data_IF_976342507836
#
_entry.id   IF_976342507836
#
_cell.length_a   1.000
_cell.length_b   1.000
_cell.length_c   1.000
_cell.angle_alpha   90.00
_cell.angle_beta   90.00
_cell.angle_gamma   90.00
#
_symmetry.space_group_name_H-M   'P 1'
#
loop_
_entity.id
_entity.type
_entity.pdbx_description
1 polymer ?
#
# COMPACT_ATOMS: atom_id res chain seq x y z
N UNK A 1 15.14 -16.05 -6.11
CA UNK A 1 15.92 -14.98 -6.09
C UNK A 1 15.02 -14.18 -5.01
N UNK A 2 16.01 -13.56 -3.73
CA UNK A 2 15.29 -13.76 -2.76
C UNK A 2 15.19 -12.11 -2.40
N UNK A 3 14.19 -11.52 -3.24
CA UNK A 3 13.25 -10.10 -3.22
C UNK A 3 12.91 -9.94 -2.06
N UNK A 4 11.95 -11.09 -1.67
CA UNK A 4 10.82 -11.06 -0.09
C UNK A 4 11.54 -10.41 1.06
N UNK A 5 12.92 -11.43 1.02
CA UNK A 5 13.70 -11.32 2.41
C UNK A 5 14.38 -9.89 2.51
N UNK A 6 15.09 -9.27 1.16
CA UNK A 6 15.16 -7.76 1.69
C UNK A 6 14.29 -7.00 1.16
N UNK A 7 13.42 -7.04 0.88
CA UNK A 7 12.18 -6.04 0.91
C UNK A 7 11.49 -5.98 1.75
N UNK A 8 11.32 -7.20 3.17
CA UNK A 8 10.76 -7.16 4.04
C UNK A 8 11.84 -6.06 5.67
N UNK A 9 13.28 -6.76 4.91
CA UNK A 9 13.92 -6.12 5.95
C UNK A 9 13.98 -4.29 5.76
N UNK A 10 13.75 -3.96 4.64
CA UNK A 10 13.51 -2.53 4.68
C UNK A 10 12.50 -1.56 5.40
N UNK A 11 11.68 -2.74 4.65
CA UNK A 11 10.72 -1.93 5.03
C UNK A 11 10.14 -2.11 6.58
N UNK A 12 10.92 -3.27 7.40
CA UNK A 12 10.87 -3.43 8.87
C UNK A 12 11.47 -2.19 9.62
N UNK A 13 12.84 -2.22 9.17
CA UNK A 13 13.94 -0.80 9.25
C UNK A 13 12.94 0.50 8.89
N UNK A 14 12.27 1.28 7.74
CA UNK A 14 11.50 1.95 7.86
C UNK A 14 10.07 1.97 8.80
N UNK A 15 9.67 1.31 9.08
CA UNK A 15 8.41 1.20 10.11
C UNK A 15 9.07 1.29 11.57
N UNK A 16 10.41 0.61 11.83
CA UNK A 16 10.91 1.24 13.38
C UNK A 16 11.43 2.70 13.07
N UNK A 17 11.85 3.18 11.94
CA UNK A 17 12.40 4.54 11.91
C UNK A 17 11.41 5.98 12.08
N UNK A 18 10.13 5.40 11.24
CA UNK A 18 8.49 5.72 11.48
C UNK A 18 7.80 6.11 12.90
N UNK A 19 7.40 4.82 13.38
CA UNK A 19 7.49 4.39 14.67
C UNK A 19 8.14 5.57 15.71
N UNK A 20 9.33 5.91 15.84
CA UNK A 20 10.00 6.38 16.61
C UNK A 20 9.94 8.12 16.36
N UNK A 21 9.73 8.17 15.04
CA UNK A 21 9.21 9.43 14.68
C UNK A 21 7.91 9.98 14.85
N UNK A 22 6.99 8.68 15.08
CA UNK A 22 5.45 8.83 15.59
C UNK A 22 4.88 9.47 14.34
N UNK A 23 5.29 8.84 12.75
CA UNK A 23 5.29 9.66 11.90
C UNK A 23 4.21 8.19 11.00
N UNK A 24 4.50 7.16 11.37
CA UNK A 24 3.81 5.39 10.51
C UNK A 24 2.42 5.66 9.83
N UNK A 25 1.66 6.50 9.90
CA UNK A 25 0.22 7.21 9.40
C UNK A 25 1.03 7.60 8.01
N UNK A 26 1.77 8.66 8.02
CA UNK A 26 2.38 9.31 6.91
C UNK A 26 2.81 8.80 6.31
N UNK A 27 3.82 7.95 6.33
CA UNK A 27 4.55 7.22 5.78
C UNK A 27 3.49 6.04 5.11
N UNK A 28 2.76 5.40 5.92
CA UNK A 28 1.87 4.30 5.45
C UNK A 28 1.15 5.14 4.12
N UNK A 29 0.25 6.60 4.08
CA UNK A 29 -0.51 7.11 3.26
C UNK A 29 0.74 7.55 2.34
N UNK A 30 2.32 7.37 2.09
CA UNK A 30 3.21 7.34 1.33
C UNK A 30 3.22 6.69 0.26
N UNK A 31 3.53 5.12 1.38
CA UNK A 31 3.63 4.26 0.53
C UNK A 31 2.02 3.55 0.04
N UNK A 32 1.22 4.02 0.39
CA UNK A 32 -0.38 3.22 -0.43
C UNK A 32 -0.42 4.38 -1.73
N UNK A 33 0.22 5.34 -1.77
CA UNK A 33 0.41 6.38 -2.99
C UNK A 33 1.20 5.91 -3.79
N UNK A 34 2.62 5.93 -3.67
CA UNK A 34 3.26 4.90 -4.05
C UNK A 34 3.34 3.70 -5.01
N UNK A 35 2.54 2.92 -4.34
CA UNK A 35 1.59 1.11 -5.23
C UNK A 35 0.93 1.48 -5.69
N UNK A 36 0.03 2.55 -5.72
CA UNK A 36 -1.00 2.79 -6.86
C UNK A 36 -0.12 3.54 -8.09
N UNK A 37 0.46 4.18 -7.90
CA UNK A 37 1.57 4.67 -9.21
C UNK A 37 1.72 3.51 -9.93
N UNK A 38 2.47 2.67 -9.09
CA UNK A 38 2.92 1.24 -9.98
C UNK A 38 1.74 0.90 -10.45
N UNK A 39 0.83 0.59 -9.76
CA UNK A 39 -0.56 0.44 -10.38
C UNK A 39 -0.77 0.39 -12.04
N UNK A 40 -0.62 2.18 -12.02
CA UNK A 40 -1.12 2.66 -12.62
C UNK A 40 -0.03 2.81 -13.90
N UNK A 41 1.08 3.21 -13.32
CA UNK A 41 1.99 3.32 -14.47
C UNK A 41 3.05 2.58 -14.68
N UNK A 42 2.64 1.47 -15.49
CA UNK A 42 3.59 0.30 -16.01
C UNK A 42 4.92 0.19 -15.86
N UNK A 43 5.29 1.80 -16.60
CA UNK A 43 6.19 1.92 -17.18
C UNK A 43 7.21 2.53 -16.21
N UNK A 44 7.01 2.68 -14.91
CA UNK A 44 7.52 3.49 -13.78
C UNK A 44 8.69 2.57 -13.59
N UNK A 45 8.51 1.05 -13.36
CA UNK A 45 9.02 0.21 -13.12
C UNK A 45 10.45 -0.23 -13.93
N UNK A 46 10.20 -0.25 -15.35
CA UNK A 46 10.97 -0.14 -16.59
C UNK A 46 11.85 1.47 -16.00
N UNK A 47 11.39 2.63 -15.98
CA UNK A 47 12.59 3.58 -16.13
C UNK A 47 13.45 3.51 -14.53
N UNK A 48 13.03 3.06 -13.80
CA UNK A 48 13.60 2.83 -11.93
C UNK A 48 14.93 1.39 -12.99
N UNK A 49 14.57 0.73 -13.17
CA UNK A 49 15.57 -0.02 -13.48
C UNK A 49 16.21 0.31 -14.78
N UNK A 50 16.10 0.95 -15.31
CA UNK A 50 16.79 1.71 -16.87
C UNK A 50 18.48 2.08 -16.34
N UNK A 51 19.67 1.59 -16.93
CA UNK A 51 20.71 1.98 -16.44
C UNK A 51 21.09 3.52 -16.87
N UNK A 52 20.97 3.75 -17.66
CA UNK A 52 20.88 5.15 -18.54
C UNK A 52 20.52 6.38 -17.53
N UNK A 53 19.40 6.16 -16.30
CA UNK A 53 19.17 7.21 -16.16
C UNK A 53 19.47 7.01 -14.65
N UNK A 54 19.99 8.49 -14.13
CA UNK A 54 20.83 8.66 -12.83
C UNK A 54 20.01 8.57 -12.28
N UNK A 55 20.54 8.08 -11.09
CA UNK A 55 20.14 8.58 -9.51
C UNK A 55 19.08 9.71 -9.07
N UNK A 56 20.06 10.77 -9.05
CA UNK A 56 18.85 11.04 -8.96
C UNK A 56 17.64 11.77 -9.44
N UNK A 57 17.54 11.63 -10.98
CA UNK A 57 16.73 11.04 -12.02
C UNK A 57 15.39 10.13 -11.39
N UNK A 58 16.06 8.90 -10.95
CA UNK A 58 15.17 8.08 -9.94
C UNK A 58 14.55 8.41 -9.25
N UNK A 59 15.38 9.20 -8.13
CA UNK A 59 14.88 9.58 -7.01
C UNK A 59 13.82 10.83 -7.02
N UNK A 60 13.81 11.37 -7.99
CA UNK A 60 12.66 12.61 -8.54
C UNK A 60 11.36 12.10 -9.23
N UNK A 61 11.38 10.80 -9.65
CA UNK A 61 9.99 10.18 -10.33
C UNK A 61 9.64 9.39 -9.04
N UNK A 62 10.49 8.76 -8.27
CA UNK A 62 10.09 8.02 -7.12
C UNK A 62 9.20 9.56 -6.00
N UNK A 63 9.75 10.08 -5.87
CA UNK A 63 8.83 11.58 -4.90
C UNK A 63 8.05 12.04 -5.61
N UNK A 64 7.82 12.21 -6.81
CA UNK A 64 6.42 12.76 -7.77
C UNK A 64 5.03 11.20 -7.76
N UNK A 65 5.71 10.22 -7.70
CA UNK A 65 4.97 8.83 -7.53
C UNK A 65 4.69 8.97 -6.34
N UNK A 66 4.72 9.19 -5.00
CA UNK A 66 4.06 9.63 -3.61
C UNK A 66 3.78 10.38 -3.45
N UNK A 67 3.25 11.27 -4.23
CA UNK A 67 2.74 12.24 -4.66
C UNK A 67 2.85 13.92 -4.05
N UNK A 68 2.48 14.76 -3.75
CA UNK A 68 2.78 16.27 -3.82
C UNK A 68 3.34 16.58 -2.10
N UNK A 69 3.04 15.90 -1.06
CA UNK A 69 3.29 16.21 0.03
C UNK A 69 3.60 15.02 0.75
N UNK A 70 4.97 14.19 0.18
CA UNK A 70 5.88 13.64 0.78
C UNK A 70 6.66 13.85 1.81
N UNK A 71 6.06 12.52 3.16
CA UNK A 71 6.85 13.29 4.22
C UNK A 71 8.38 12.84 4.35
N UNK A 72 9.11 13.50 4.96
CA UNK A 72 10.51 13.61 5.36
C UNK A 72 11.26 12.26 5.17
N UNK A 73 10.45 11.50 6.02
CA UNK A 73 10.93 9.71 6.39
C UNK A 73 11.36 9.42 5.17
N UNK A 74 9.94 9.18 4.33
CA UNK A 74 9.54 8.88 3.17
C UNK A 74 10.69 9.00 2.48
N UNK A 75 11.34 10.54 1.95
CA UNK A 75 12.18 10.59 1.54
C UNK A 75 13.47 10.29 1.77
N UNK A 76 14.15 10.44 2.59
CA UNK A 76 15.08 9.85 3.05
C UNK A 76 15.51 8.39 2.96
N UNK A 77 13.99 7.18 3.56
CA UNK A 77 13.98 6.26 2.69
C UNK A 77 14.19 6.10 1.20
N UNK A 78 13.50 6.52 0.24
CA UNK A 78 13.80 6.70 -1.56
C UNK A 78 15.29 6.79 -1.90
N UNK A 79 15.68 8.03 -0.78
CA UNK A 79 17.56 8.17 -1.01
C UNK A 79 18.19 7.28 -1.02
N UNK A 80 17.90 6.35 0.14
CA UNK A 80 18.93 5.72 0.78
C UNK A 80 18.36 4.56 0.34
N UNK A 81 17.52 4.11 -0.34
CA UNK A 81 16.97 2.46 -1.17
C UNK A 81 18.24 3.07 -2.66
N UNK A 82 18.10 3.69 -3.53
CA UNK A 82 18.59 4.61 -4.28
C UNK A 82 20.10 4.42 -3.77
N UNK A 83 20.79 4.76 -3.17
CA UNK A 83 22.20 4.76 -2.51
C UNK A 83 22.84 3.00 -2.32
N UNK A 84 22.07 2.26 -2.22
CA UNK A 84 21.79 1.50 -1.96
C UNK A 84 21.85 0.38 -3.52
N UNK A 85 21.67 1.08 -4.31
CA UNK A 85 21.36 0.64 -5.75
C UNK A 85 20.34 -0.96 -5.65
N UNK A 86 19.33 -0.92 -4.71
CA UNK A 86 18.34 -1.65 -4.46
C UNK A 86 16.46 -0.80 -4.90
N UNK A 87 16.65 0.06 -5.99
CA UNK A 87 15.01 0.71 -6.53
C UNK A 87 14.54 -0.21 -7.39
N UNK A 88 15.02 -1.26 -7.98
CA UNK A 88 13.75 -2.09 -8.86
C UNK A 88 12.82 -2.73 -7.42
N UNK A 89 13.48 -3.13 -6.37
CA UNK A 89 12.62 -3.51 -5.06
C UNK A 89 11.83 -2.87 -4.74
N UNK A 90 11.73 -1.70 -4.90
CA UNK A 90 10.89 -0.23 -4.60
C UNK A 90 9.46 -0.32 -4.20
N UNK A 91 9.24 -1.33 -5.01
CA UNK A 91 7.58 -1.81 -5.16
C UNK A 91 6.88 -2.83 -4.10
N UNK A 92 7.87 -3.91 -3.70
CA UNK A 92 7.95 -4.61 -2.98
C UNK A 92 8.21 -4.25 -1.77
N UNK A 93 9.14 -3.10 -1.47
CA UNK A 93 9.05 -2.43 0.20
C UNK A 93 7.66 -1.52 0.14
N UNK A 94 7.34 -1.09 -0.69
CA UNK A 94 5.95 -0.46 -0.56
C UNK A 94 5.07 -1.29 -0.17
N UNK A 95 4.89 -2.28 -0.41
CA UNK A 95 3.74 -3.69 -0.36
C UNK A 95 4.00 -4.21 1.23
N UNK A 96 5.11 -4.35 1.52
CA UNK A 96 6.24 -4.93 2.95
C UNK A 96 5.30 -4.06 4.22
N UNK A 97 5.87 -2.81 3.55
CA UNK A 97 5.49 -1.93 4.74
C UNK A 97 3.90 -1.62 4.70
N UNK A 98 2.99 -1.75 3.86
CA UNK A 98 1.65 -1.85 4.40
C UNK A 98 1.24 -2.78 5.14
N UNK A 99 1.56 -3.98 4.42
CA UNK A 99 1.77 -5.58 5.36
C UNK A 99 1.70 -5.11 6.87
N UNK A 100 2.97 -4.99 6.92
CA UNK A 100 3.94 -4.58 8.69
C UNK A 100 3.09 -3.54 9.26
N UNK A 101 2.78 -2.54 8.84
CA UNK A 101 1.92 -1.32 9.22
C UNK A 101 0.68 -1.78 9.99
N UNK A 102 -0.28 -2.58 8.67
CA UNK A 102 -1.62 -3.19 8.82
C UNK A 102 -1.29 -4.29 10.00
N UNK A 103 -0.46 -5.20 9.87
CA UNK A 103 -0.84 -5.77 11.06
C UNK A 103 -0.18 -5.46 12.62
N UNK A 104 0.73 -4.23 12.55
CA UNK A 104 0.82 -3.32 14.00
C UNK A 104 -0.31 -2.67 14.31
N UNK A 105 -1.00 -2.58 13.12
CA UNK A 105 -2.47 -1.62 13.47
C UNK A 105 -3.53 -2.57 14.17
N UNK A 106 -2.63 -4.02 13.88
CA UNK A 106 -4.10 -4.67 14.11
C UNK A 106 -5.41 -4.70 12.81
N UNK A 107 -5.30 -4.23 12.03
CA UNK A 107 -6.43 -3.49 10.60
C UNK A 107 -6.25 -4.61 9.62
N UNK A 108 -7.12 -5.57 9.20
CA UNK A 108 -7.58 -6.23 8.24
C UNK A 108 -7.99 -5.56 7.01
N UNK A 109 -7.60 -6.02 5.99
CA UNK A 109 -8.05 -5.17 4.67
C UNK A 109 -9.65 -6.28 3.90
N UNK A 110 -10.47 -5.23 3.87
CA UNK A 110 -11.80 -6.07 3.33
C UNK A 110 -12.25 -5.63 1.97
N UNK A 111 -12.05 -6.17 0.88
CA UNK A 111 -12.28 -6.19 -0.29
C UNK A 111 -13.87 -6.37 -0.66
N UNK A 112 -14.64 -5.22 -0.53
CA UNK A 112 -16.32 -5.36 -1.11
C UNK A 112 -16.41 -5.17 -2.39
N UNK A 113 -17.29 -6.28 -2.88
CA UNK A 113 -17.35 -5.65 -4.35
C UNK A 113 -18.65 -6.22 -4.57
N UNK A 114 -19.07 -5.25 -5.69
CA UNK A 114 -20.48 -5.26 -5.82
C UNK A 114 -20.73 -4.68 -7.26
N UNK A 115 -21.97 -4.67 -8.02
CA UNK A 115 -22.60 -4.76 -9.17
C UNK A 115 -22.45 -3.09 -9.53
N UNK A 116 -22.45 -2.41 -8.72
CA UNK A 116 -23.01 -1.10 -8.75
C UNK A 116 -22.30 -0.39 -7.19
N UNK A 117 -21.56 1.10 -7.72
CA UNK A 117 -21.41 1.95 -6.90
C UNK A 117 -22.04 1.98 -4.96
N UNK A 118 -21.58 1.71 -4.47
CA UNK A 118 -22.60 1.33 -2.87
C UNK A 118 -22.47 2.93 -2.13
N UNK A 119 -23.22 3.21 -1.88
CA UNK A 119 -23.84 4.14 -1.36
C UNK A 119 -22.16 4.33 0.10
N UNK A 120 -21.53 6.14 0.56
CA UNK A 120 -21.07 5.63 1.46
C UNK A 120 -21.42 5.46 3.24
N UNK A 121 -22.63 5.61 3.22
CA UNK A 121 -23.15 5.37 4.47
C UNK A 121 -23.37 3.69 5.04
N UNK A 122 -23.22 3.34 3.42
CA UNK A 122 -24.01 1.90 3.68
C UNK A 122 -22.24 0.98 3.88
N UNK A 123 -21.27 1.21 3.21
CA UNK A 123 -19.92 0.75 3.14
C UNK A 123 -19.26 1.44 4.65
N UNK A 124 -19.04 2.25 5.42
CA UNK A 124 -19.46 2.69 6.77
C UNK A 124 -20.19 1.60 7.36
N UNK A 125 -21.45 1.34 7.36
CA UNK A 125 -22.42 0.28 8.17
C UNK A 125 -21.24 -1.18 7.96
N UNK A 126 -20.72 -1.25 6.90
CA UNK A 126 -20.46 -3.06 6.48
C UNK A 126 -19.05 -2.94 7.06
N UNK A 127 -18.66 -2.10 7.35
CA UNK A 127 -17.19 -2.34 7.59
C UNK A 127 -17.01 -2.34 9.36
N UNK A 128 -18.34 -1.10 10.44
CA UNK A 128 -18.11 -1.49 11.62
C UNK A 128 -18.92 -2.60 11.92
N UNK A 129 -19.54 -3.16 11.35
CA UNK A 129 -20.22 -4.25 11.56
C UNK A 129 -19.50 -6.09 11.29
N UNK A 130 -18.35 -5.18 10.59
CA UNK A 130 -17.08 -6.42 10.79
C UNK A 130 -16.33 -6.20 11.89
N UNK A 131 -15.94 -5.45 11.99
CA UNK A 131 -14.72 -4.01 13.31
C UNK A 131 -15.71 -5.01 13.95
N UNK A 132 -17.20 -4.72 14.55
CA UNK A 132 -17.43 -5.39 15.61
C UNK A 132 -17.56 -6.89 16.29
N UNK A 133 -18.09 -7.66 14.92
CA UNK A 133 -17.83 -9.09 15.16
C UNK A 133 -16.43 -9.95 14.83
N UNK A 134 -15.52 -9.07 14.31
CA UNK A 134 -14.03 -9.85 14.24
C UNK A 134 -12.65 -9.15 15.15
N UNK A 135 -12.98 -8.12 15.71
CA UNK A 135 -12.89 -7.41 16.93
C UNK A 135 -10.74 -6.31 16.44
N UNK A 136 -11.22 -6.25 15.02
CA UNK A 136 -10.19 -6.01 14.05
C UNK A 136 -10.32 -4.49 13.44
N UNK A 137 -9.80 -3.69 13.37
CA UNK A 137 -9.98 -2.35 12.34
C UNK A 137 -10.18 -3.08 10.59
N UNK A 138 -10.78 -2.27 9.80
CA UNK A 138 -11.18 -2.61 9.02
C UNK A 138 -11.23 -1.27 7.86
N UNK A 139 -9.93 -2.15 7.06
CA UNK A 139 -9.15 -0.89 5.77
C UNK A 139 -10.32 -1.73 4.59
N UNK A 140 -11.41 -1.07 4.05
CA UNK A 140 -12.23 -1.55 3.04
C UNK A 140 -11.78 -0.74 1.92
N UNK A 141 -11.74 -1.64 0.98
CA UNK A 141 -11.45 -1.84 -0.26
C UNK A 141 -12.63 -1.69 -1.44
N UNK A 142 -13.58 -0.81 -1.87
CA UNK A 142 -14.48 -1.45 -2.71
C UNK A 142 -14.00 -1.73 -4.62
N UNK A 143 -14.24 -2.67 -5.00
CA UNK A 143 -14.38 -2.96 -6.34
C UNK A 143 -15.70 -2.98 -6.80
N UNK A 144 -15.80 -2.42 -8.54
CA UNK A 144 -17.30 -2.50 -9.17
C UNK A 144 -16.71 -3.99 -9.81
N UNK A 145 -17.69 -4.59 -10.07
CA UNK A 145 -17.87 -6.19 -11.15
C UNK A 145 -19.10 -5.83 -11.53
N UNK A 146 -19.29 -5.45 -12.49
CA UNK A 146 -20.61 -5.62 -13.57
C UNK A 146 -22.06 -7.37 -13.60
N UNK A 147 -20.46 -8.18 -13.59
CA UNK A 147 -21.09 -9.55 -13.93
C UNK A 147 -21.52 -9.84 -12.22
N UNK A 148 -21.47 -9.55 -11.69
CA UNK A 148 -22.43 -9.88 -10.12
C UNK A 148 -23.82 -9.66 -10.42
N UNK A 149 -24.65 -10.63 -10.26
CA UNK A 149 -25.99 -10.84 -10.99
C UNK A 149 -26.96 -9.74 -9.53
N UNK A 150 -26.55 -9.56 -8.42
CA UNK A 150 -27.10 -8.53 -7.30
C UNK A 150 -26.02 -9.52 -6.03
N UNK A 151 -26.71 -8.24 -5.21
CA UNK A 151 -25.94 -8.27 -3.44
C UNK A 151 -24.05 -7.51 -3.71
N UNK A 152 -23.69 -8.38 -3.01
CA UNK A 152 -22.60 -7.51 -2.40
C UNK A 152 -21.28 -9.11 -2.01
N UNK A 153 -20.08 -9.15 -2.73
CA UNK A 153 -19.17 -9.75 -2.38
C UNK A 153 -18.01 -9.76 -0.93
N UNK A 154 -17.79 -9.98 -0.31
CA UNK A 154 -17.20 -9.43 0.88
C UNK A 154 -15.77 -10.37 1.35
N UNK A 155 -14.90 -9.65 0.83
CA UNK A 155 -13.22 -10.91 1.08
C UNK A 155 -12.22 -10.10 1.75
N UNK A 156 -12.38 -10.77 3.17
CA UNK A 156 -11.58 -10.75 4.47
C UNK A 156 -10.62 -11.80 4.65
N UNK A 157 -9.24 -11.00 4.66
CA UNK A 157 -7.78 -11.46 4.35
C UNK A 157 -7.87 -12.79 4.12
N UNK A 158 -8.48 -13.43 2.70
CA UNK A 158 -8.62 -14.48 2.07
C UNK A 158 -9.84 -15.57 2.80
N UNK A 159 -10.87 -14.95 3.32
CA UNK A 159 -12.26 -15.74 3.74
C UNK A 159 -13.09 -14.78 2.86
N UNK A 160 -13.84 -15.80 2.17
CA UNK A 160 -14.89 -15.06 1.25
C UNK A 160 -16.39 -15.36 1.62
N UNK A 161 -16.82 -14.14 1.78
CA UNK A 161 -18.45 -14.42 2.65
C UNK A 161 -19.48 -13.44 0.87
N UNK A 162 -20.03 -14.41 0.49
CA UNK A 162 -21.35 -14.16 -0.21
C UNK A 162 -22.22 -13.99 0.84
N UNK A 163 -22.88 -13.05 0.16
CA UNK A 163 -24.20 -11.92 0.90
C UNK A 163 -25.17 -11.53 -0.09
#
# INVERSE_FOLDING_TARGET
MNHGKISIRYAKALLGSATESKVEDKVYTDMCTLEQSFKQFATLQQVLTNPSITASEKANVLKLACGKNIHATTQAFIDFVIKQGRVSQMQWMALMYQELYRKKQNTVVTTLTSAIELPAALQKKIASWIEKNQGHKVELRTEINPDIIGGYIIDIENNRLDA
#
